data_IF_946802778120
#
_entry.id   IF_946802778120
#
_cell.length_a   1.000
_cell.length_b   1.000
_cell.length_c   1.000
_cell.angle_alpha   90.00
_cell.angle_beta   90.00
_cell.angle_gamma   90.00
#
_symmetry.space_group_name_H-M   'P 1'
#
loop_
_entity.id
_entity.type
_entity.pdbx_description
1 polymer ?
#
# COMPACT_ATOMS: atom_id res chain seq x y z
N UNK A 1 8.78 -35.81 59.14
CA UNK A 1 10.66 -35.51 58.80
C UNK A 1 10.89 -34.23 58.55
N UNK A 2 12.15 -33.92 58.95
CA UNK A 2 13.02 -33.12 58.51
C UNK A 2 13.99 -33.39 57.28
N UNK A 3 14.31 -32.38 56.54
CA UNK A 3 15.07 -31.34 56.34
C UNK A 3 15.03 -29.92 55.51
N UNK A 4 15.27 -28.76 56.18
CA UNK A 4 16.29 -27.92 55.28
C UNK A 4 17.35 -27.68 55.84
N UNK A 5 18.30 -27.47 54.78
CA UNK A 5 18.91 -26.33 54.80
C UNK A 5 18.84 -25.05 53.22
N UNK A 6 19.95 -24.60 53.17
CA UNK A 6 19.41 -22.87 53.29
C UNK A 6 19.77 -22.02 52.43
N UNK A 7 19.35 -20.93 52.24
CA UNK A 7 19.66 -19.53 52.94
C UNK A 7 20.88 -18.56 52.42
N UNK A 8 20.40 -17.15 52.14
CA UNK A 8 21.38 -16.05 51.66
C UNK A 8 21.68 -15.80 50.12
N UNK A 9 21.81 -14.45 49.65
CA UNK A 9 21.56 -13.76 49.93
C UNK A 9 21.17 -12.42 49.06
N UNK A 10 21.36 -11.17 49.18
CA UNK A 10 21.09 -10.18 48.57
C UNK A 10 22.45 -9.43 47.53
N UNK A 11 21.89 -9.29 46.27
CA UNK A 11 22.58 -8.10 45.82
C UNK A 11 22.03 -7.27 44.53
N UNK A 12 21.95 -5.98 44.45
CA UNK A 12 21.65 -5.27 43.96
C UNK A 12 22.75 -4.87 42.28
N UNK A 13 21.40 -4.36 41.63
CA UNK A 13 22.25 -3.99 40.34
C UNK A 13 21.00 -3.09 39.83
N UNK A 14 20.48 -1.53 40.34
CA UNK A 14 21.64 -0.85 39.30
C UNK A 14 21.07 -0.56 37.92
N UNK A 15 20.12 -0.10 37.90
CA UNK A 15 19.68 1.07 36.44
C UNK A 15 20.84 2.13 36.51
N UNK A 16 21.66 1.67 35.05
CA UNK A 16 22.87 2.77 35.01
C UNK A 16 21.87 3.95 34.12
N UNK A 17 21.30 5.15 34.92
CA UNK A 17 20.83 6.23 33.40
C UNK A 17 22.21 7.13 33.93
N UNK A 18 23.20 7.61 32.96
CA UNK A 18 23.73 8.70 33.28
C UNK A 18 23.53 10.02 32.02
N UNK A 19 22.96 10.73 33.28
CA UNK A 19 23.27 12.27 33.00
C UNK A 19 23.10 13.26 34.04
N UNK A 20 24.61 13.32 34.22
CA UNK A 20 23.97 14.97 35.44
C UNK A 20 24.25 16.01 34.81
N UNK A 21 23.16 17.15 35.23
CA UNK A 21 23.64 18.31 35.09
C UNK A 21 23.13 18.64 36.43
N UNK A 22 23.88 19.03 37.45
CA UNK A 22 23.04 19.92 38.81
C UNK A 22 22.80 21.25 38.56
N UNK A 23 22.16 21.92 38.88
CA UNK A 23 21.82 23.39 39.03
C UNK A 23 21.45 23.43 40.62
N UNK A 24 22.16 23.63 41.42
CA UNK A 24 22.40 24.37 42.73
C UNK A 24 20.96 25.82 43.12
N UNK A 25 19.96 25.11 43.90
CA UNK A 25 19.43 26.47 44.49
C UNK A 25 18.81 25.78 45.80
N UNK A 26 19.22 26.70 46.72
CA UNK A 26 17.88 26.43 47.89
C UNK A 26 17.87 25.29 49.26
N UNK A 27 19.04 25.53 50.44
CA UNK A 27 18.28 24.88 51.69
C UNK A 27 16.94 24.94 52.21
N UNK A 28 16.32 23.82 52.03
CA UNK A 28 14.97 24.34 52.74
C UNK A 28 14.65 22.69 53.33
N UNK A 29 14.54 22.73 54.72
CA UNK A 29 14.50 21.81 55.54
C UNK A 29 13.01 20.96 55.48
N UNK A 30 11.85 20.07 54.70
CA UNK A 30 11.52 19.88 54.81
C UNK A 30 10.54 19.13 56.40
N UNK A 31 9.41 20.17 56.56
CA UNK A 31 8.59 19.75 57.92
C UNK A 31 8.01 18.07 57.45
N UNK A 32 7.65 17.41 58.24
CA UNK A 32 6.89 16.24 57.94
C UNK A 32 5.65 16.46 57.85
N UNK A 33 5.22 15.36 57.34
CA UNK A 33 3.56 15.13 57.51
C UNK A 33 2.75 15.92 56.23
N UNK A 34 2.75 15.70 55.24
CA UNK A 34 1.67 15.21 54.01
C UNK A 34 2.08 14.44 53.42
N UNK A 35 1.41 13.58 53.53
CA UNK A 35 0.54 12.25 53.32
C UNK A 35 -0.36 12.50 51.46
N UNK A 36 0.35 13.16 51.19
CA UNK A 36 -0.54 12.92 49.56
C UNK A 36 -0.24 11.64 49.15
N UNK A 37 -1.46 11.13 49.45
CA UNK A 37 -2.42 9.86 48.64
C UNK A 37 -2.57 10.71 47.09
N UNK A 38 -1.53 10.23 45.81
CA UNK A 38 -1.79 10.27 44.93
C UNK A 38 -2.93 9.37 44.16
N UNK A 39 -3.72 9.42 44.22
CA UNK A 39 -5.09 8.49 43.95
C UNK A 39 -4.92 8.41 42.14
N UNK A 40 -3.74 7.58 41.89
CA UNK A 40 -4.20 7.86 40.11
C UNK A 40 -5.44 7.20 39.73
N UNK A 41 -5.98 8.06 39.29
CA UNK A 41 -7.20 8.07 38.77
C UNK A 41 -6.88 7.63 37.10
N UNK A 42 -6.95 6.33 37.10
CA UNK A 42 -6.59 5.81 36.26
C UNK A 42 -7.86 5.36 35.16
N UNK A 43 -7.82 6.98 34.14
CA UNK A 43 -8.79 7.00 33.02
C UNK A 43 -8.76 5.67 32.00
N UNK A 44 -9.82 5.42 31.80
CA UNK A 44 -9.38 3.83 30.91
C UNK A 44 -9.32 3.90 29.50
N UNK A 45 -8.69 3.33 28.82
CA UNK A 45 -7.72 3.43 27.61
C UNK A 45 -8.64 3.16 26.66
N UNK A 46 -9.74 4.38 26.25
CA UNK A 46 -10.64 4.40 24.74
C UNK A 46 -10.12 3.97 23.70
N UNK A 47 -10.51 3.29 22.95
CA UNK A 47 -9.52 2.84 21.57
C UNK A 47 -10.89 3.52 20.47
N UNK A 48 -11.01 3.57 19.33
CA UNK A 48 -11.68 4.08 18.52
C UNK A 48 -12.39 3.05 17.99
N UNK A 49 -13.78 3.51 17.45
CA UNK A 49 -14.92 2.32 16.92
C UNK A 49 -14.74 0.99 17.46
N UNK A 50 -14.86 1.05 19.30
CA UNK A 50 -15.19 0.14 19.88
C UNK A 50 -14.20 -1.15 19.87
N UNK A 51 -12.83 -1.02 19.23
CA UNK A 51 -12.33 -1.82 18.94
C UNK A 51 -11.31 -2.46 20.54
N UNK A 52 -11.05 -3.65 20.62
CA UNK A 52 -10.91 -4.29 21.95
C UNK A 52 -9.03 -4.41 21.83
N UNK A 53 -8.65 -4.06 23.17
CA UNK A 53 -7.30 -3.85 23.04
C UNK A 53 -6.01 -4.50 22.44
N UNK A 54 -6.56 -5.74 22.29
CA UNK A 54 -5.72 -6.94 21.28
C UNK A 54 -6.09 -6.27 19.71
N UNK A 55 -7.13 -6.58 19.57
CA UNK A 55 -7.49 -5.75 17.94
C UNK A 55 -6.95 -4.40 17.65
N UNK A 56 -7.26 -3.41 18.31
CA UNK A 56 -6.32 -2.42 18.07
C UNK A 56 -4.72 -2.72 18.19
N UNK A 57 -4.01 -3.10 18.74
CA UNK A 57 -2.95 -3.65 18.79
C UNK A 57 -2.32 -4.74 17.90
N UNK A 58 -3.23 -5.46 17.53
CA UNK A 58 -2.85 -6.17 15.98
C UNK A 58 -2.96 -5.65 14.72
N UNK A 59 -3.60 -4.41 14.64
CA UNK A 59 -4.12 -3.38 13.43
C UNK A 59 -2.51 -2.04 13.39
N UNK A 60 -2.57 -2.31 15.00
CA UNK A 60 -1.60 -0.86 14.91
C UNK A 60 0.39 -1.42 14.85
N UNK A 61 0.67 -2.42 16.24
CA UNK A 61 1.33 -2.69 16.20
C UNK A 61 1.95 -4.23 15.50
N UNK A 62 0.91 -4.90 15.11
CA UNK A 62 1.47 -6.37 14.34
C UNK A 62 0.72 -6.13 12.98
N UNK A 63 1.18 -5.17 12.51
CA UNK A 63 0.75 -4.49 11.33
C UNK A 63 1.05 -3.61 10.91
N UNK A 64 1.85 -2.58 11.65
CA UNK A 64 1.96 -0.93 10.62
C UNK A 64 0.86 -0.19 10.72
N UNK A 65 -0.35 -0.11 10.98
CA UNK A 65 -1.11 0.52 10.20
C UNK A 65 -1.09 1.87 10.86
N UNK A 66 -1.28 3.18 10.31
CA UNK A 66 -1.40 4.17 11.10
C UNK A 66 -2.80 4.63 11.66
N UNK A 67 -2.80 4.71 13.12
CA UNK A 67 -3.86 5.42 13.71
C UNK A 67 -5.23 5.89 12.98
N UNK A 68 -5.05 6.56 12.33
CA UNK A 68 -6.32 7.61 11.48
C UNK A 68 -6.74 7.04 10.63
N UNK A 69 -6.07 5.76 9.90
CA UNK A 69 -6.78 4.87 8.96
C UNK A 69 -7.44 3.81 9.71
N UNK A 70 -6.78 3.25 11.26
CA UNK A 70 -7.37 2.37 11.94
C UNK A 70 -9.03 3.17 12.20
N UNK A 71 -9.02 4.16 12.99
CA UNK A 71 -10.13 4.97 12.66
C UNK A 71 -11.02 5.20 11.71
N UNK A 72 -10.93 5.19 10.95
CA UNK A 72 -11.78 5.86 9.89
C UNK A 72 -12.54 3.95 9.40
N UNK A 73 -11.71 3.08 9.29
CA UNK A 73 -12.11 2.18 8.47
C UNK A 73 -12.14 0.45 9.67
N UNK A 74 -12.02 0.41 10.66
CA UNK A 74 -11.95 -0.81 11.59
C UNK A 74 -12.97 -0.73 12.90
N UNK A 75 -13.89 -1.44 13.19
CA UNK A 75 -14.60 -1.39 13.83
C UNK A 75 -14.91 -2.64 14.52
N UNK A 76 -15.23 -2.36 15.92
CA UNK A 76 -15.86 -3.78 16.57
C UNK A 76 -17.05 -3.86 16.24
N UNK A 77 -17.05 -5.20 16.12
CA UNK A 77 -18.95 -5.73 16.17
C UNK A 77 -18.96 -6.73 16.88
N UNK A 78 -19.84 -7.05 17.67
CA UNK A 78 -20.50 -8.01 18.32
C UNK A 78 -22.06 -8.33 18.79
N UNK A 79 -22.21 -9.70 19.28
CA UNK A 79 -23.73 -10.08 19.78
C UNK A 79 -24.31 -9.47 18.13
N UNK A 80 -26.02 -9.75 18.09
CA UNK A 80 -26.89 -9.50 16.77
C UNK A 80 -26.49 -8.87 15.82
N UNK A 81 -26.10 -7.72 16.24
CA UNK A 81 -25.52 -6.85 15.18
C UNK A 81 -24.67 -6.88 13.76
N UNK A 82 -24.12 -8.19 14.28
CA UNK A 82 -23.38 -8.75 13.25
C UNK A 82 -23.74 -9.51 12.15
N UNK A 83 -25.25 -9.69 12.53
CA UNK A 83 -26.20 -10.64 11.30
C UNK A 83 -26.67 -8.99 10.49
N UNK A 84 -26.77 -8.13 10.68
CA UNK A 84 -27.11 -6.66 9.98
C UNK A 84 -25.74 -6.14 8.86
N UNK A 85 -24.65 -6.78 9.36
CA UNK A 85 -23.24 -6.19 8.15
C UNK A 85 -23.57 -7.69 7.71
N UNK A 86 -23.70 -8.96 7.69
CA UNK A 86 -23.57 -10.01 6.72
C UNK A 86 -24.96 -10.25 5.92
N UNK A 87 -25.77 -10.13 6.39
CA UNK A 87 -26.35 -10.82 5.64
C UNK A 87 -27.42 -9.74 5.10
N UNK A 88 -26.83 -9.09 4.16
CA UNK A 88 -27.45 -8.60 3.39
C UNK A 88 -27.72 -8.69 1.50
N UNK A 89 -27.53 -9.98 1.84
CA UNK A 89 -28.33 -10.67 0.21
C UNK A 89 -29.52 -11.29 0.54
N UNK A 90 -30.58 -10.66 -0.08
CA UNK A 90 -31.63 -11.40 -0.42
C UNK A 90 -31.85 -13.07 -0.64
N UNK A 91 -30.50 -12.91 -1.11
CA UNK A 91 -30.46 -14.68 -2.00
C UNK A 91 -30.05 -15.26 -0.52
N UNK A 92 -30.30 -15.26 0.44
CA UNK A 92 -29.92 -15.99 1.99
C UNK A 92 -31.16 -16.96 1.96
N UNK A 93 -31.35 -17.92 2.38
CA UNK A 93 -32.89 -18.55 2.91
C UNK A 93 -33.38 -17.86 3.98
N UNK A 94 -34.75 -17.12 3.93
CA UNK A 94 -35.50 -16.79 5.07
C UNK A 94 -36.57 -17.76 5.32
N UNK A 95 -36.92 -17.28 6.47
CA UNK A 95 -38.66 -17.94 7.08
C UNK A 95 -39.69 -16.76 6.30
N UNK A 96 -40.60 -17.74 6.32
CA UNK A 96 -42.37 -16.89 6.40
C UNK A 96 -42.08 -15.06 6.63
N UNK A 97 -41.09 -15.15 8.14
CA UNK A 97 -41.29 -14.06 8.87
C UNK A 97 -39.96 -13.00 9.14
N UNK A 98 -39.47 -13.12 7.23
CA UNK A 98 -38.57 -12.25 7.31
C UNK A 98 -37.09 -12.80 7.79
N UNK A 99 -36.94 -13.18 9.19
CA UNK A 99 -36.05 -14.11 9.79
C UNK A 99 -34.88 -15.19 8.99
N UNK A 100 -33.75 -15.11 9.07
CA UNK A 100 -32.65 -15.73 8.07
C UNK A 100 -33.22 -16.95 8.93
N UNK A 101 -32.71 -18.46 7.71
CA UNK A 101 -32.73 -19.89 8.57
C UNK A 101 -32.15 -19.98 9.24
N UNK A 102 -32.44 -20.99 10.25
CA UNK A 102 -31.78 -21.56 11.59
C UNK A 102 -30.35 -21.95 10.96
N UNK A 103 -30.06 -22.99 10.32
CA UNK A 103 -29.06 -23.73 9.95
C UNK A 103 -27.82 -21.89 8.98
N UNK A 104 -28.09 -21.04 8.43
CA UNK A 104 -27.35 -20.40 8.33
C UNK A 104 -26.83 -19.50 9.96
N UNK A 105 -28.19 -19.05 10.78
CA UNK A 105 -27.96 -18.62 12.11
C UNK A 105 -26.79 -19.33 12.95
N UNK A 106 -26.67 -20.76 12.54
CA UNK A 106 -25.81 -21.74 13.66
C UNK A 106 -24.34 -21.38 12.88
N UNK A 107 -24.34 -21.71 11.62
CA UNK A 107 -23.08 -21.58 10.83
C UNK A 107 -22.26 -20.43 10.74
N UNK A 108 -23.16 -19.00 10.99
CA UNK A 108 -22.46 -17.50 11.56
C UNK A 108 -22.10 -17.23 13.23
N UNK A 109 -23.02 -18.35 14.17
CA UNK A 109 -22.77 -18.25 15.23
C UNK A 109 -21.54 -17.65 16.36
N UNK A 110 -20.77 -18.04 15.84
CA UNK A 110 -19.64 -18.42 16.03
C UNK A 110 -18.91 -16.25 16.31
N UNK A 111 -19.45 -15.81 15.74
CA UNK A 111 -19.29 -14.40 15.38
C UNK A 111 -19.83 -13.52 16.47
N UNK A 112 -21.25 -13.94 17.00
CA UNK A 112 -21.46 -13.50 17.83
C UNK A 112 -20.74 -13.13 19.12
N UNK A 113 -19.56 -14.03 19.35
CA UNK A 113 -18.81 -13.38 20.24
C UNK A 113 -17.66 -12.25 19.54
N UNK A 114 -17.55 -11.66 18.77
CA UNK A 114 -17.16 -10.47 18.24
C UNK A 114 -16.15 -10.76 17.03
N UNK A 115 -15.94 -9.56 16.71
CA UNK A 115 -14.73 -9.20 15.46
C UNK A 115 -14.63 -7.91 15.02
N UNK A 116 -13.23 -7.63 14.36
CA UNK A 116 -13.25 -6.87 13.31
C UNK A 116 -13.55 -6.81 12.33
N UNK A 117 -15.01 -5.97 11.89
CA UNK A 117 -15.51 -5.56 10.39
C UNK A 117 -14.38 -4.34 9.89
N UNK A 118 -14.30 -4.72 9.02
CA UNK A 118 -13.70 -3.67 7.49
C UNK A 118 -14.46 -3.07 6.81
N UNK A 119 -14.49 -2.24 7.19
CA UNK A 119 -15.49 -0.85 6.09
C UNK A 119 -14.85 -0.56 5.03
N UNK A 120 -15.39 -0.69 3.64
CA UNK A 120 -15.15 -0.65 2.20
C UNK A 120 -15.46 0.52 1.91
N UNK A 121 -15.36 1.64 1.02
CA UNK A 121 -16.03 2.55 -0.36
C UNK A 121 -16.41 1.97 -1.01
N UNK A 122 -17.78 2.27 -1.77
CA UNK A 122 -18.19 1.66 -3.26
C UNK A 122 -17.54 1.94 -4.19
N UNK A 123 -17.07 1.93 -5.10
CA UNK A 123 -16.28 2.75 -6.56
C UNK A 123 -17.17 2.93 -7.33
N UNK A 124 -18.86 2.38 -7.49
CA UNK A 124 -19.47 2.81 -8.18
C UNK A 124 -20.61 3.01 -7.53
N UNK A 125 -21.10 3.91 -6.68
CA UNK A 125 -21.40 4.37 -5.42
C UNK A 125 -20.85 5.60 -5.02
N UNK A 126 -20.16 6.58 -6.09
CA UNK A 126 -19.50 8.06 -5.61
C UNK A 126 -19.13 7.70 -4.59
N UNK A 127 -18.13 6.84 -3.98
CA UNK A 127 -17.20 6.48 -3.12
C UNK A 127 -18.11 6.27 -1.51
N UNK A 128 -19.16 6.44 -1.45
CA UNK A 128 -20.27 6.28 -0.41
C UNK A 128 -19.84 4.90 0.76
N UNK A 129 -19.78 4.27 1.64
CA UNK A 129 -19.53 3.77 2.08
C UNK A 129 -20.34 2.43 1.86
N UNK A 130 -19.62 1.28 1.64
CA UNK A 130 -20.41 0.15 0.75
C UNK A 130 -21.00 -0.72 2.07
N UNK A 131 -22.24 -1.07 1.37
CA UNK A 131 -23.03 -2.18 2.27
C UNK A 131 -22.12 -3.17 2.91
N UNK A 132 -21.41 -4.15 1.31
CA UNK A 132 -20.65 -4.99 1.62
C UNK A 132 -18.87 -4.91 2.67
N UNK A 133 -18.52 -5.90 3.44
CA UNK A 133 -17.25 -5.02 3.98
C UNK A 133 -17.15 -6.69 4.35
N UNK A 134 -15.65 -6.60 5.12
CA UNK A 134 -15.12 -8.43 5.49
C UNK A 134 -15.36 -8.11 7.33
N UNK A 135 -15.14 -9.15 8.01
CA UNK A 135 -15.04 -9.40 8.99
C UNK A 135 -13.93 -10.16 9.54
N UNK A 136 -12.91 -9.58 10.65
CA UNK A 136 -12.15 -10.95 10.88
C UNK A 136 -12.37 -11.59 12.26
N UNK A 137 -12.75 -12.95 12.50
CA UNK A 137 -13.49 -12.99 13.49
C UNK A 137 -12.55 -13.02 14.72
N UNK A 138 -12.44 -12.75 15.90
CA UNK A 138 -11.80 -13.06 17.11
C UNK A 138 -11.73 -14.60 17.27
N UNK A 139 -12.67 -15.45 17.32
CA UNK A 139 -12.72 -16.24 17.67
C UNK A 139 -12.69 -17.45 15.75
N UNK A 140 -12.15 -17.81 14.82
CA UNK A 140 -12.33 -17.94 13.57
C UNK A 140 -12.84 -19.56 13.00
N UNK A 141 -14.24 -19.79 12.86
CA UNK A 141 -14.58 -21.84 12.37
C UNK A 141 -13.85 -22.53 11.56
N UNK A 142 -13.83 -23.29 12.07
CA UNK A 142 -12.69 -24.28 11.18
C UNK A 142 -13.37 -24.85 9.44
N UNK A 143 -12.56 -24.33 8.52
CA UNK A 143 -13.23 -25.03 7.16
C UNK A 143 -13.12 -26.38 7.07
N UNK A 144 -13.93 -27.15 6.99
CA UNK A 144 -14.48 -29.08 7.03
C UNK A 144 -13.86 -28.91 5.99
N UNK A 145 -13.63 -28.42 5.07
CA UNK A 145 -12.77 -29.34 3.46
C UNK A 145 -11.65 -29.14 3.55
N UNK A 146 -10.90 -27.78 4.23
CA UNK A 146 -9.56 -27.73 4.46
C UNK A 146 -8.46 -27.44 5.19
N UNK A 147 -9.17 -28.26 6.46
CA UNK A 147 -9.00 -27.96 8.46
C UNK A 147 -8.27 -27.11 8.72
N UNK A 148 -8.87 -25.28 8.04
CA UNK A 148 -8.00 -24.45 8.46
C UNK A 148 -8.87 -23.51 9.10
N UNK A 149 -8.69 -22.56 9.42
CA UNK A 149 -9.22 -21.41 10.00
C UNK A 149 -9.83 -20.73 8.99
N UNK A 150 -11.07 -20.26 9.10
CA UNK A 150 -11.44 -19.14 8.61
C UNK A 150 -10.79 -17.77 8.77
N UNK A 151 -10.23 -16.91 8.30
CA UNK A 151 -9.32 -15.78 8.76
C UNK A 151 -10.59 -14.63 8.48
N UNK A 152 -11.39 -14.40 7.96
CA UNK A 152 -11.90 -13.41 7.27
C UNK A 152 -13.20 -14.02 6.42
N UNK A 153 -14.41 -13.29 6.80
CA UNK A 153 -15.54 -13.98 6.66
C UNK A 153 -16.09 -12.92 5.28
N UNK A 154 -16.65 -13.13 4.10
CA UNK A 154 -17.57 -12.21 3.52
C UNK A 154 -19.13 -12.49 3.73
N UNK A 155 -19.88 -11.29 3.34
CA UNK A 155 -21.16 -11.24 3.31
C UNK A 155 -21.83 -12.99 2.42
N UNK A 156 -22.58 -13.69 3.45
CA UNK A 156 -22.66 -14.97 1.97
C UNK A 156 -23.72 -14.91 1.28
N UNK A 157 -23.92 -15.58 0.10
CA UNK A 157 -24.58 -15.11 -0.92
C UNK A 157 -24.59 -13.20 -2.32
N UNK A 158 -22.86 -13.37 -1.84
CA UNK A 158 -22.73 -11.79 -2.41
C UNK A 158 -21.32 -12.72 -3.13
N UNK A 159 -21.40 -11.31 -4.19
CA UNK A 159 -19.80 -11.78 -4.79
C UNK A 159 -18.86 -10.85 -3.89
N UNK A 160 -17.86 -11.86 -4.01
CA UNK A 160 -16.60 -10.66 -3.52
C UNK A 160 -16.53 -9.35 -4.03
N UNK A 161 -16.02 -7.94 -3.28
CA UNK A 161 -16.09 -6.65 -3.68
C UNK A 161 -14.57 -6.49 -3.39
N UNK A 162 -13.82 -5.24 -3.88
CA UNK A 162 -12.47 -5.26 -3.29
C UNK A 162 -12.65 -4.35 -2.56
N UNK A 163 -11.62 -4.06 -1.07
CA UNK A 163 -11.73 -3.06 -0.36
C UNK A 163 -10.88 -1.96 -0.57
N UNK A 164 -11.88 -0.68 -0.39
CA UNK A 164 -11.05 0.49 -0.64
C UNK A 164 -11.12 1.55 0.86
N UNK A 165 -10.45 1.73 1.17
CA UNK A 165 -10.27 2.41 2.36
C UNK A 165 -10.67 4.20 1.96
N UNK A 166 -11.61 4.66 3.71
CA UNK A 166 -11.15 5.82 3.64
C UNK A 166 -10.00 6.41 4.20
N UNK A 167 -9.23 7.20 3.40
CA UNK A 167 -8.22 7.68 3.84
C UNK A 167 -8.17 8.82 4.20
N UNK A 168 -7.40 9.19 5.96
CA UNK A 168 -7.30 10.48 6.12
C UNK A 168 -6.37 11.29 5.63
N UNK A 169 -6.46 12.66 5.64
CA UNK A 169 -5.55 13.72 5.11
C UNK A 169 -4.12 13.89 5.43
N UNK A 170 -3.95 13.08 6.67
CA UNK A 170 -2.42 13.26 6.73
C UNK A 170 -1.68 12.04 5.74
N UNK A 171 -2.48 11.12 5.63
CA UNK A 171 -1.60 9.96 4.67
C UNK A 171 -1.86 10.20 3.47
N UNK A 172 -3.17 10.81 2.69
CA UNK A 172 -3.12 11.38 1.61
C UNK A 172 -2.29 12.45 1.10
N UNK A 173 -1.65 13.34 2.11
CA UNK A 173 -0.20 14.19 2.22
C UNK A 173 0.72 13.60 2.03
N UNK A 174 0.72 12.61 2.49
CA UNK A 174 2.07 11.84 2.73
C UNK A 174 1.79 11.16 1.06
N UNK A 175 0.83 10.45 0.32
CA UNK A 175 1.29 9.81 -0.61
C UNK A 175 1.23 10.79 -1.93
N UNK A 176 0.66 12.30 -1.70
CA UNK A 176 0.42 13.46 -3.04
C UNK A 176 2.38 14.06 -2.62
N UNK A 177 3.00 13.53 -1.53
CA UNK A 177 4.40 14.10 -1.25
C UNK A 177 5.22 12.99 -2.10
N UNK A 178 4.65 12.03 -1.77
CA UNK A 178 5.77 10.52 -2.06
C UNK A 178 5.57 10.65 -3.95
N UNK A 179 4.28 11.01 -4.60
CA UNK A 179 4.82 10.89 -6.21
C UNK A 179 4.67 12.54 -6.79
N UNK A 180 5.61 13.33 -5.39
CA UNK A 180 5.71 14.89 -5.91
C UNK A 180 4.23 15.54 -6.59
N UNK A 181 2.89 15.41 -6.08
CA UNK A 181 1.63 15.79 -6.62
C UNK A 181 1.95 17.00 -5.76
N UNK A 182 1.57 18.35 -6.38
CA UNK A 182 1.20 19.70 -5.43
C UNK A 182 -0.01 19.38 -4.26
N UNK A 183 0.37 19.81 -2.98
CA UNK A 183 -0.58 19.21 -2.09
C UNK A 183 -2.83 19.30 -2.44
N UNK A 184 -3.20 18.14 -1.76
CA UNK A 184 -4.53 18.07 -2.75
C UNK A 184 -5.29 19.29 -1.88
N UNK A 185 -4.67 20.02 -1.20
CA UNK A 185 -5.71 21.27 0.17
C UNK A 185 -5.56 22.40 -1.03
N UNK A 186 -4.65 22.59 -2.37
CA UNK A 186 -4.63 23.31 -3.14
C UNK A 186 -5.66 22.88 -4.28
N UNK A 187 -5.94 21.79 -4.38
CA UNK A 187 -6.46 21.09 -5.49
C UNK A 187 -7.66 21.12 -5.47
N UNK A 188 -8.52 20.87 -4.34
CA UNK A 188 -9.55 20.61 -3.84
C UNK A 188 -10.43 21.75 -3.57
N UNK A 189 -9.58 23.44 -4.10
CA UNK A 189 -9.93 24.98 -3.87
C UNK A 189 -10.57 24.79 -6.20
N UNK A 190 -9.54 24.28 -6.58
CA UNK A 190 -9.05 24.74 -7.81
C UNK A 190 -10.40 24.02 -9.09
N UNK A 191 -11.44 23.31 -8.65
CA UNK A 191 -12.96 23.16 -9.17
C UNK A 191 -13.81 24.39 -8.59
N UNK A 192 -13.55 25.06 -7.54
CA UNK A 192 -14.56 26.34 -7.07
C UNK A 192 -14.59 27.41 -8.17
N UNK A 193 -14.60 27.18 -9.59
CA UNK A 193 -15.05 27.94 -10.35
C UNK A 193 -14.15 29.76 -10.89
N UNK A 194 -13.42 28.92 -11.59
CA UNK A 194 -13.39 29.88 -12.58
C UNK A 194 -12.77 29.51 -14.10
N UNK A 195 -13.48 29.65 -15.64
CA UNK A 195 -12.21 29.30 -16.51
C UNK A 195 -10.76 30.61 -16.42
N UNK A 196 -9.69 29.61 -16.39
CA UNK A 196 -8.77 30.16 -16.59
C UNK A 196 -8.75 30.35 -18.33
N UNK A 197 -9.06 31.30 -19.19
CA UNK A 197 -8.93 31.54 -20.68
C UNK A 197 -7.93 32.02 -20.75
N UNK A 198 -6.78 30.69 -21.38
CA UNK A 198 -5.59 31.01 -21.80
C UNK A 198 -5.15 32.01 -23.35
N UNK A 199 -5.10 33.41 -23.22
CA UNK A 199 -4.83 33.89 -24.17
C UNK A 199 -3.47 35.08 -23.78
N UNK A 200 -2.72 34.62 -24.98
CA UNK A 200 -1.49 35.60 -25.21
C UNK A 200 -0.41 36.16 -24.50
N UNK A 201 1.20 35.43 -24.47
CA UNK A 201 2.25 36.22 -24.30
C UNK A 201 2.23 38.21 -23.94
N UNK A 202 3.88 37.82 -23.74
CA UNK A 202 4.46 39.19 -23.31
C UNK A 202 4.17 40.03 -22.07
N UNK A 203 4.91 39.74 -21.21
CA UNK A 203 5.42 41.04 -20.20
C UNK A 203 5.74 40.34 -18.89
N UNK A 204 6.96 39.54 -19.36
CA UNK A 204 7.21 38.90 -17.76
C UNK A 204 9.19 38.82 -17.70
N UNK A 205 10.10 39.72 -18.67
CA UNK A 205 11.05 39.97 -18.71
C UNK A 205 12.14 40.70 -17.22
N UNK A 206 10.62 40.91 -16.52
CA UNK A 206 11.18 42.13 -15.84
C UNK A 206 11.45 41.65 -14.59
N UNK A 207 10.38 40.18 -14.35
CA UNK A 207 10.73 40.14 -12.61
C UNK A 207 11.78 38.38 -12.32
N UNK A 208 12.38 38.68 -13.23
CA UNK A 208 13.62 37.69 -12.99
C UNK A 208 15.19 38.43 -12.68
N UNK A 209 14.94 39.82 -12.78
CA UNK A 209 16.00 40.61 -12.60
C UNK A 209 16.48 40.68 -11.33
N UNK A 210 14.97 40.97 -10.35
CA UNK A 210 15.25 41.23 -9.26
C UNK A 210 15.39 40.61 -8.44
N UNK A 211 15.74 39.10 -8.59
CA UNK A 211 15.90 37.59 -7.56
C UNK A 211 17.67 37.16 -7.16
N UNK A 212 18.29 38.17 -7.81
CA UNK A 212 19.84 38.18 -7.51
C UNK A 212 20.36 38.84 -6.47
N UNK A 213 20.15 39.49 -5.71
CA UNK A 213 20.65 40.31 -4.31
C UNK A 213 20.22 40.22 -3.24
N UNK A 214 20.98 39.94 -2.33
CA UNK A 214 20.53 40.26 -0.78
C UNK A 214 20.10 38.85 -0.12
N UNK A 215 20.76 38.38 0.63
CA UNK A 215 20.02 37.31 1.36
C UNK A 215 20.45 38.12 3.05
N UNK A 216 19.79 37.60 4.18
CA UNK A 216 19.34 38.09 5.48
C UNK A 216 18.83 39.58 5.53
N UNK A 217 17.31 38.63 5.92
CA UNK A 217 17.40 39.38 6.94
C UNK A 217 16.39 38.24 8.45
N UNK A 218 16.30 37.88 9.64
CA UNK A 218 15.81 36.63 10.33
C UNK A 218 14.62 37.63 11.44
N UNK A 219 14.17 36.19 11.77
CA UNK A 219 12.79 36.18 12.92
C UNK A 219 11.47 36.62 12.18
N UNK A 220 10.86 36.09 13.11
CA UNK A 220 9.26 35.63 12.95
C UNK A 220 8.63 36.96 13.83
N UNK A 221 7.53 37.09 13.02
CA UNK A 221 6.33 38.20 13.53
C UNK A 221 5.33 37.59 13.09
N UNK A 222 4.25 37.44 14.06
CA UNK A 222 2.89 36.78 13.79
C UNK A 222 2.06 38.01 13.25
N UNK A 223 0.91 37.48 12.34
CA UNK A 223 0.02 38.73 11.65
C UNK A 223 -0.28 39.78 12.90
N UNK A 224 -0.56 39.77 14.41
CA UNK A 224 -0.76 40.60 15.63
C UNK A 224 0.00 41.39 15.83
N UNK A 225 1.35 41.28 15.05
CA UNK A 225 2.43 42.05 15.14
C UNK A 225 2.42 43.25 13.83
N UNK A 226 1.43 43.01 13.46
CA UNK A 226 1.67 43.87 12.35
C UNK A 226 0.44 44.76 12.46
N UNK A 227 -0.91 44.10 12.86
CA UNK A 227 -2.02 45.15 13.57
C UNK A 227 -1.85 46.18 14.58
N UNK A 228 -0.77 45.73 15.25
CA UNK A 228 -0.03 46.53 16.90
C UNK A 228 0.82 47.67 15.81
N UNK A 229 1.15 47.36 14.48
CA UNK A 229 2.35 48.94 14.09
C UNK A 229 1.53 49.86 13.20
N UNK A 230 -0.20 49.73 12.92
CA UNK A 230 -0.93 50.65 12.53
C UNK A 230 -0.40 50.20 10.97
N UNK A 231 -0.15 49.08 10.43
CA UNK A 231 0.12 49.00 8.96
C UNK A 231 -1.07 47.97 8.38
N UNK A 232 -2.14 47.46 9.27
CA UNK A 232 -3.25 46.98 8.82
C UNK A 232 -4.66 47.70 9.31
N UNK A 233 -5.38 48.34 9.14
CA UNK A 233 -6.49 48.54 9.74
C UNK A 233 -7.16 47.77 10.18
N UNK A 234 -7.82 47.40 12.02
CA UNK A 234 -8.51 46.88 12.54
C UNK A 234 -9.78 46.41 12.06
N UNK A 235 -10.87 47.63 11.16
CA UNK A 235 -12.12 47.62 10.36
C UNK A 235 -11.65 46.70 9.69
N UNK A 236 -10.75 46.65 8.91
CA UNK A 236 -10.33 45.34 7.60
C UNK A 236 -9.90 44.27 8.31
N UNK A 237 -9.14 43.99 9.27
CA UNK A 237 -9.21 42.93 9.77
C UNK A 237 -10.50 42.25 10.21
N UNK A 238 -11.09 42.85 10.83
CA UNK A 238 -12.85 42.66 10.94
C UNK A 238 -13.86 42.37 9.80
N UNK A 239 -13.61 42.87 9.29
CA UNK A 239 -14.63 43.23 7.51
C UNK A 239 -14.25 41.78 6.94
N UNK A 240 -12.61 41.45 6.71
CA UNK A 240 -11.91 40.42 6.27
C UNK A 240 -12.39 38.80 7.32
N UNK A 241 -12.72 38.72 8.72
CA UNK A 241 -12.98 37.95 9.62
C UNK A 241 -14.72 37.56 9.22
N UNK A 242 -15.45 38.71 9.35
CA UNK A 242 -16.71 39.01 9.00
C UNK A 242 -17.13 38.30 7.54
N UNK A 243 -16.31 38.47 6.59
CA UNK A 243 -16.31 37.92 5.21
C UNK A 243 -15.70 36.50 4.92
N UNK A 244 -14.74 35.93 6.02
CA UNK A 244 -14.57 34.59 5.95
C UNK A 244 -14.48 33.69 7.18
N UNK A 245 -16.08 34.53 8.24
CA UNK A 245 -15.99 33.02 9.15
C UNK A 245 -17.88 33.18 8.73
N UNK A 246 -18.21 31.89 8.78
CA UNK A 246 -20.01 31.49 9.24
C UNK A 246 -20.50 31.85 7.50
N UNK A 247 -19.69 30.73 6.71
CA UNK A 247 -20.21 30.02 5.99
C UNK A 247 -20.92 28.55 5.80
N UNK A 248 -21.46 28.11 7.42
CA UNK A 248 -21.58 26.81 7.99
C UNK A 248 -23.03 26.98 7.11
N UNK A 249 -23.55 26.08 6.66
CA UNK A 249 -24.41 25.29 6.09
C UNK A 249 -25.99 25.69 6.01
N UNK A 250 -26.58 26.07 4.86
CA UNK A 250 -27.82 25.64 4.45
C UNK A 250 -28.32 25.28 2.57
N UNK A 251 -28.72 24.41 2.93
CA UNK A 251 -30.27 24.42 1.54
C UNK A 251 -29.14 24.16 0.01
N UNK A 252 -29.47 22.82 0.02
CA UNK A 252 -29.79 22.30 -1.67
C UNK A 252 -28.54 22.69 -2.72
N UNK A 253 -27.06 22.52 -2.63
CA UNK A 253 -26.60 22.27 -3.82
C UNK A 253 -25.49 20.81 -3.45
N UNK A 254 -25.35 19.95 -4.42
CA UNK A 254 -24.22 18.88 -4.34
C UNK A 254 -23.09 19.37 -4.16
N UNK A 255 -22.34 19.87 -3.37
CA UNK A 255 -20.61 19.51 -2.64
C UNK A 255 -20.20 18.55 -2.45
N UNK A 256 -20.03 17.77 -3.81
CA UNK A 256 -19.20 16.89 -3.86
C UNK A 256 -17.68 17.26 -3.47
N UNK A 257 -17.81 16.65 -2.07
CA UNK A 257 -16.16 16.28 -1.39
C UNK A 257 -15.49 15.56 -2.03
N UNK A 258 -14.57 15.84 -2.79
CA UNK A 258 -13.21 15.01 -4.16
C UNK A 258 -12.63 13.81 -2.70
N UNK A 259 -13.41 12.67 -3.17
CA UNK A 259 -12.79 11.63 -2.00
C UNK A 259 -11.58 11.61 -2.70
N UNK A 260 -10.63 10.77 -1.47
CA UNK A 260 -9.28 10.61 -1.87
C UNK A 260 -9.27 9.80 -3.06
N UNK A 261 -10.18 8.69 -3.26
CA UNK A 261 -10.19 8.09 -4.53
C UNK A 261 -10.47 8.45 -5.56
N UNK A 262 -11.19 9.62 -5.88
CA UNK A 262 -11.50 10.68 -7.23
C UNK A 262 -10.38 11.20 -7.40
N UNK A 263 -9.61 11.86 -6.78
CA UNK A 263 -8.02 12.55 -6.41
C UNK A 263 -7.41 11.50 -7.21
N UNK A 264 -6.98 10.24 -6.64
CA UNK A 264 -6.15 9.17 -7.52
C UNK A 264 -6.89 9.07 -8.79
N UNK A 265 -8.19 8.68 -8.60
CA UNK A 265 -8.42 8.50 -10.14
C UNK A 265 -7.79 9.82 -11.24
N UNK A 266 -7.81 10.91 -10.86
CA UNK A 266 -7.77 12.21 -11.60
C UNK A 266 -6.19 12.22 -11.99
N UNK A 267 -4.96 11.47 -11.11
CA UNK A 267 -3.64 11.40 -11.05
C UNK A 267 -3.12 9.55 -12.03
N UNK A 268 -3.28 9.59 -12.98
CA UNK A 268 -3.15 8.31 -13.69
C UNK A 268 -1.66 7.98 -12.95
N UNK A 269 -0.69 8.70 -12.78
CA UNK A 269 0.73 9.07 -12.77
C UNK A 269 0.83 8.06 -11.40
N UNK A 270 -0.28 7.75 -10.30
CA UNK A 270 0.03 7.15 -9.73
C UNK A 270 -0.13 6.07 -9.57
N UNK A 271 0.99 5.13 -9.29
CA UNK A 271 1.04 3.63 -9.69
C UNK A 271 -0.65 3.00 -8.31
N UNK A 272 -1.05 1.91 -8.36
CA UNK A 272 -2.24 1.69 -7.57
C UNK A 272 -1.55 -0.22 -7.43
N UNK A 273 -0.85 -0.36 -6.14
CA UNK A 273 -0.78 -1.43 -5.65
C UNK A 273 -1.96 -3.14 -5.30
N UNK A 274 -1.75 -3.78 -5.92
CA UNK A 274 -3.06 -4.44 -5.57
C UNK A 274 -2.47 -5.78 -4.33
N UNK A 275 -3.21 -5.72 -3.09
CA UNK A 275 -2.25 -7.22 -2.14
C UNK A 275 -3.75 -8.07 -1.74
N UNK A 276 -3.12 -9.32 -1.46
CA UNK A 276 -3.85 -9.86 -1.00
C UNK A 276 -4.24 -9.75 0.51
N UNK A 277 -5.31 -9.29 0.84
CA UNK A 277 -6.16 -8.82 2.42
C UNK A 277 -5.81 -7.41 2.88
N UNK A 278 -6.57 -7.24 3.83
CA UNK A 278 -7.01 -5.44 3.89
C UNK A 278 -5.56 -5.35 4.90
N UNK A 279 -5.12 -5.74 5.75
CA UNK A 279 -4.39 -5.24 6.40
C UNK A 279 -3.10 -5.09 5.71
N UNK A 280 -2.44 -5.59 4.61
CA UNK A 280 -1.61 -4.97 3.36
C UNK A 280 -1.62 -3.79 3.11
N UNK A 281 -3.08 -3.50 2.41
CA UNK A 281 -3.27 -2.57 2.02
C UNK A 281 -3.06 -1.27 3.31
N UNK A 282 -4.08 -1.76 4.04
CA UNK A 282 -3.43 -0.68 4.88
C UNK A 282 -2.23 -0.52 5.41
N UNK A 283 -1.89 -1.10 5.94
CA UNK A 283 0.27 -0.97 5.66
C UNK A 283 0.67 0.13 4.71
N UNK A 284 0.69 -0.70 3.73
CA UNK A 284 0.73 0.08 2.29
C UNK A 284 0.62 2.17 2.24
N UNK A 285 -0.70 1.59 2.50
CA UNK A 285 -1.05 3.34 2.18
C UNK A 285 -0.58 4.10 3.68
N UNK A 286 -0.60 3.23 4.93
CA UNK A 286 0.44 4.10 6.13
C UNK A 286 1.66 4.48 5.46
N UNK A 287 2.52 3.89 4.80
CA UNK A 287 3.33 4.09 4.22
C UNK A 287 3.49 5.27 2.91
N UNK A 288 2.45 5.49 2.39
CA UNK A 288 2.38 6.80 1.50
C UNK A 288 2.23 6.27 -0.01
N UNK A 289 2.11 4.53 0.11
CA UNK A 289 1.79 4.14 -1.18
C UNK A 289 0.40 3.58 -1.34
N UNK A 290 -0.30 3.75 -2.72
CA UNK A 290 -1.73 3.98 -2.97
C UNK A 290 -1.66 2.06 -2.81
N UNK A 291 -2.95 1.75 -2.31
CA UNK A 291 -2.84 0.05 -2.49
C UNK A 291 -4.72 -0.21 -2.30
N UNK A 292 -5.06 -1.35 -3.32
CA UNK A 292 -6.22 -1.60 -3.02
C UNK A 292 -6.24 -3.00 -2.87
N UNK A 293 -7.22 -3.78 -1.34
CA UNK A 293 -7.00 -5.17 -1.03
C UNK A 293 -7.96 -6.18 -1.77
N UNK A 294 -7.45 -7.05 -2.07
CA UNK A 294 -8.09 -8.16 -3.10
C UNK A 294 -8.57 -9.03 -1.89
N UNK A 295 -9.75 -9.52 -1.63
CA UNK A 295 -10.58 -10.71 -0.64
C UNK A 295 -10.20 -12.08 -0.88
N UNK A 296 -8.30 -12.39 -1.31
CA UNK A 296 -7.77 -13.47 -1.59
C UNK A 296 -7.41 -13.38 -3.28
N UNK A 297 -6.23 -13.80 -3.72
CA UNK A 297 -5.64 -13.91 -5.40
C UNK A 297 -5.94 -13.64 -6.50
N UNK A 298 -7.47 -14.94 -6.03
CA UNK A 298 -8.27 -14.98 -7.50
C UNK A 298 -9.27 -13.63 -7.82
N UNK A 299 -9.35 -12.54 -6.81
CA UNK A 299 -10.42 -11.83 -6.98
C UNK A 299 -10.15 -10.33 -7.91
N UNK A 300 -8.78 -10.58 -8.41
CA UNK A 300 -8.81 -9.55 -9.47
C UNK A 300 -9.18 -9.11 -10.45
N UNK A 301 -10.02 -10.18 -10.68
CA UNK A 301 -10.60 -10.28 -12.45
C UNK A 301 -11.96 -11.23 -11.68
N UNK A 302 -13.33 -11.46 -12.53
CA UNK A 302 -14.09 -12.21 -12.58
C UNK A 302 -14.21 -12.99 -13.92
N UNK A 303 -15.49 -13.99 -13.92
CA UNK A 303 -15.67 -14.67 -15.40
C UNK A 303 -14.82 -15.60 -15.66
N UNK A 304 -15.35 -16.96 -16.33
CA UNK A 304 -14.60 -18.33 -16.95
C UNK A 304 -13.43 -18.05 -17.92
N UNK A 305 -12.32 -18.66 -17.52
CA UNK A 305 -10.84 -18.44 -17.83
C UNK A 305 -11.39 -18.84 -18.93
N UNK A 306 -10.35 -18.08 -20.58
CA UNK A 306 -10.60 -18.38 -22.08
C UNK A 306 -11.69 -18.16 -22.47
N UNK A 307 -12.89 -17.55 -21.76
CA UNK A 307 -13.98 -17.73 -21.99
C UNK A 307 -15.18 -15.89 -21.82
N UNK A 308 -14.92 -15.83 -20.75
CA UNK A 308 -15.58 -13.91 -20.10
C UNK A 308 -14.44 -13.59 -19.36
N UNK A 309 -13.39 -13.86 -18.71
CA UNK A 309 -12.34 -13.82 -18.25
C UNK A 309 -12.01 -12.17 -17.88
N UNK A 310 -12.44 -10.83 -17.42
CA UNK A 310 -12.35 -9.61 -17.64
C UNK A 310 -11.81 -9.10 -16.03
N UNK A 311 -11.48 -7.96 -15.57
CA UNK A 311 -10.86 -7.49 -14.52
C UNK A 311 -12.16 -6.94 -13.93
N UNK A 312 -12.02 -7.28 -12.66
CA UNK A 312 -13.00 -7.43 -11.39
C UNK A 312 -13.84 -5.73 -11.56
N UNK A 313 -14.94 -5.91 -11.87
CA UNK A 313 -16.31 -4.76 -11.70
C UNK A 313 -15.20 -3.48 -10.84
N UNK A 314 -15.31 -3.53 -9.41
CA UNK A 314 -14.86 -2.36 -8.74
C UNK A 314 -13.50 -1.98 -9.41
N UNK A 315 -12.71 -2.97 -9.82
CA UNK A 315 -11.21 -2.25 -10.14
C UNK A 315 -11.26 -1.49 -11.38
N UNK A 316 -12.14 -1.66 -12.20
CA UNK A 316 -12.10 -0.57 -13.65
C UNK A 316 -12.13 0.34 -13.67
N UNK A 317 -12.92 1.67 -12.52
CA UNK A 317 -12.90 2.60 -12.62
C UNK A 317 -11.57 3.27 -12.15
N UNK A 318 -10.69 2.43 -11.76
CA UNK A 318 -9.29 2.74 -11.61
C UNK A 318 -7.97 2.38 -13.03
N UNK A 319 -8.62 1.71 -13.62
CA UNK A 319 -7.76 1.27 -14.78
C UNK A 319 -8.04 1.99 -15.83
N UNK A 320 -7.17 3.02 -15.72
CA UNK A 320 -7.33 3.85 -16.93
C UNK A 320 -6.14 4.10 -17.43
N UNK A 321 -6.07 4.73 -18.69
CA UNK A 321 -4.69 4.41 -19.68
C UNK A 321 -3.56 5.81 -18.94
N UNK A 322 -2.59 5.22 -19.16
CA UNK A 322 -1.02 5.79 -18.77
C UNK A 322 -0.72 5.04 -16.83
N UNK A 323 -2.29 4.40 -16.52
CA UNK A 323 -1.57 4.33 -15.48
C UNK A 323 -1.08 2.77 -14.99
N UNK A 324 -0.49 2.57 -14.09
CA UNK A 324 0.39 1.33 -13.52
C UNK A 324 0.03 0.68 -12.59
N UNK A 325 -0.90 -0.59 -12.57
CA UNK A 325 -0.77 -1.34 -11.59
C UNK A 325 0.67 -2.38 -11.17
N UNK A 326 0.99 -2.49 -9.88
CA UNK A 326 1.59 -3.61 -9.56
C UNK A 326 1.04 -4.33 -8.27
N UNK A 327 0.85 -5.99 -8.91
CA UNK A 327 0.83 -7.26 -8.23
C UNK A 327 1.89 -7.31 -6.83
N UNK A 328 1.38 -7.19 -5.84
CA UNK A 328 2.46 -7.33 -4.35
C UNK A 328 1.29 -8.25 -3.76
N UNK A 329 1.43 -9.75 -4.13
CA UNK A 329 1.09 -10.90 -3.40
C UNK A 329 1.84 -11.62 -2.28
N UNK A 330 1.11 -12.22 -1.20
CA UNK A 330 2.41 -12.93 -0.59
C UNK A 330 3.27 -13.56 -0.84
N UNK A 331 4.29 -13.62 -0.07
CA UNK A 331 5.88 -14.51 0.01
C UNK A 331 5.16 -16.14 -0.18
N UNK A 332 5.92 -16.84 -0.68
CA UNK A 332 5.12 -18.24 -0.72
C UNK A 332 6.23 -19.25 -1.51
N UNK A 333 5.99 -20.38 -0.08
CA UNK A 333 7.31 -21.26 -0.30
C UNK A 333 7.00 -22.72 -0.50
N UNK A 334 5.96 -22.67 -0.43
CA UNK A 334 4.92 -24.10 -1.04
C UNK A 334 4.72 -23.96 -2.27
N UNK A 335 5.23 -25.01 -3.28
CA UNK A 335 5.41 -25.22 -4.91
C UNK A 335 4.06 -25.31 -4.86
N UNK A 336 2.83 -26.12 -4.77
CA UNK A 336 1.45 -25.87 -4.97
C UNK A 336 0.89 -24.54 -4.57
N UNK A 337 1.16 -23.59 -3.72
CA UNK A 337 0.40 -22.42 -3.13
C UNK A 337 1.50 -21.27 -4.25
N UNK A 338 2.22 -21.52 -4.51
CA UNK A 338 3.29 -20.82 -4.94
C UNK A 338 3.07 -20.41 -6.49
N UNK A 339 2.27 -21.99 -7.29
CA UNK A 339 1.72 -22.04 -8.74
C UNK A 339 0.36 -21.40 -8.51
N UNK A 340 -0.74 -21.36 -7.67
CA UNK A 340 -1.57 -20.96 -7.58
C UNK A 340 -1.26 -19.26 -7.76
N UNK A 341 -0.64 -18.79 -6.63
CA UNK A 341 0.07 -17.51 -6.81
C UNK A 341 0.07 -16.85 -7.64
N UNK A 342 1.21 -17.83 -9.07
CA UNK A 342 1.69 -17.55 -10.31
C UNK A 342 0.73 -17.16 -11.23
N UNK A 343 -0.34 -18.81 -10.89
CA UNK A 343 -1.67 -18.15 -12.23
C UNK A 343 -2.26 -17.50 -11.79
N UNK A 344 -2.45 -16.78 -10.19
CA UNK A 344 -3.45 -15.88 -10.44
C UNK A 344 -2.84 -14.48 -10.74
N UNK A 345 -1.72 -14.06 -10.43
CA UNK A 345 -0.99 -13.03 -11.10
C UNK A 345 -0.81 -12.87 -12.07
N UNK A 346 -0.45 -13.91 -13.19
CA UNK A 346 -0.61 -13.97 -14.41
C UNK A 346 -2.00 -13.53 -15.16
N UNK A 347 -3.33 -13.94 -14.80
CA UNK A 347 -4.87 -13.90 -15.05
C UNK A 347 -4.98 -12.43 -14.75
N UNK A 348 -4.75 -12.21 -13.79
CA UNK A 348 -5.25 -10.78 -13.07
C UNK A 348 -4.57 -9.69 -13.51
N UNK A 349 -2.76 -9.40 -13.84
CA UNK A 349 -1.96 -8.92 -14.86
C UNK A 349 -2.92 -8.53 -16.16
N UNK A 350 -3.24 -9.43 -17.29
CA UNK A 350 -3.61 -9.54 -18.45
C UNK A 350 -5.13 -9.09 -18.14
N UNK A 351 -5.79 -9.34 -17.59
CA UNK A 351 -7.07 -8.73 -17.08
C UNK A 351 -6.92 -7.43 -16.92
N UNK A 352 -6.19 -6.80 -16.27
CA UNK A 352 -5.81 -5.33 -16.51
C UNK A 352 -4.97 -4.34 -17.39
N UNK A 353 -4.04 -5.30 -18.19
CA UNK A 353 -3.50 -4.86 -19.64
C UNK A 353 -4.89 -5.09 -20.76
N UNK A 354 -5.62 -5.73 -20.56
CA UNK A 354 -7.05 -5.82 -21.65
C UNK A 354 -7.72 -5.00 -20.90
N UNK A 355 -8.05 -3.94 -20.05
CA UNK A 355 -8.92 -2.74 -19.30
C UNK A 355 -8.10 -1.61 -19.85
N UNK A 356 -6.62 -1.52 -20.45
CA UNK A 356 -6.04 -0.54 -20.93
C UNK A 356 -5.20 0.38 -20.23
N UNK A 357 -4.57 -0.70 -18.84
CA UNK A 357 -3.67 0.05 -18.03
C UNK A 357 -2.47 -0.94 -17.73
N UNK A 358 -1.06 -0.32 -17.49
CA UNK A 358 0.05 -1.20 -17.38
C UNK A 358 0.02 -2.21 -15.98
N UNK A 359 0.73 -3.16 -16.07
CA UNK A 359 0.84 -4.26 -14.91
C UNK A 359 2.03 -4.68 -14.92
N UNK A 360 2.72 -4.51 -13.80
CA UNK A 360 4.16 -4.69 -13.20
C UNK A 360 3.72 -5.83 -11.80
N UNK A 361 4.60 -6.74 -11.44
CA UNK A 361 4.52 -7.74 -10.12
C UNK A 361 5.90 -7.52 -9.64
N UNK A 362 5.82 -7.11 -8.32
CA UNK A 362 6.38 -6.84 -7.05
C UNK A 362 6.83 -8.02 -6.14
N UNK A 363 7.75 -8.30 -5.60
CA UNK A 363 8.42 -9.63 -5.36
C UNK A 363 8.72 -9.64 -3.81
N UNK A 364 8.38 -10.45 -2.71
CA UNK A 364 8.05 -9.99 -1.66
C UNK A 364 9.53 -10.83 -1.10
N UNK A 365 10.77 -10.83 -1.02
CA UNK A 365 11.95 -11.23 -0.92
C UNK A 365 12.40 -12.41 0.86
N UNK A 366 10.83 -12.41 1.06
CA UNK A 366 10.94 -12.90 2.58
C UNK A 366 11.79 -12.77 3.76
N UNK A 367 12.28 -13.12 4.82
CA UNK A 367 11.14 -14.75 5.24
C UNK A 367 9.82 -14.38 5.40
N UNK A 368 9.84 -13.01 5.69
CA UNK A 368 8.31 -12.66 5.99
C UNK A 368 6.56 -13.13 4.73
N UNK A 369 5.94 -13.34 5.16
CA UNK A 369 4.63 -13.85 4.03
C UNK A 369 3.93 -12.37 3.68
N UNK A 370 3.30 -11.80 4.54
CA UNK A 370 2.65 -10.40 4.21
C UNK A 370 3.82 -9.14 4.35
N UNK A 371 3.24 -8.21 3.48
CA UNK A 371 4.26 -7.05 3.62
C UNK A 371 3.95 -6.50 4.83
N UNK A 372 2.66 -6.48 5.44
CA UNK A 372 2.48 -6.30 6.94
C UNK A 372 3.10 -6.84 8.36
N UNK A 373 3.84 -7.95 7.67
CA UNK A 373 4.79 -8.64 8.86
C UNK A 373 5.96 -8.09 8.41
N UNK A 374 6.41 -7.99 6.98
CA UNK A 374 7.37 -7.18 6.94
C UNK A 374 7.87 -6.08 7.17
N UNK A 375 7.16 -4.84 6.95
CA UNK A 375 7.12 -3.69 7.59
C UNK A 375 7.38 -3.37 9.09
N UNK A 376 6.97 -4.59 10.14
CA UNK A 376 7.00 -4.76 11.38
C UNK A 376 8.28 -5.60 11.46
N UNK A 377 8.91 -6.25 10.52
CA UNK A 377 10.04 -6.48 11.12
C UNK A 377 11.23 -5.54 10.78
N UNK A 378 11.36 -4.90 9.63
CA UNK A 378 12.08 -4.13 9.18
C UNK A 378 12.24 -2.87 10.29
N UNK A 379 10.80 -2.06 10.77
CA UNK A 379 11.26 -0.71 11.23
C UNK A 379 11.34 0.04 10.47
N UNK A 380 12.31 1.11 11.17
CA UNK A 380 12.62 2.32 10.42
C UNK A 380 12.67 2.20 8.54
N UNK A 381 13.72 1.02 8.59
CA UNK A 381 14.52 0.59 7.40
C UNK A 381 13.04 0.35 6.05
N UNK A 382 12.14 -0.54 6.72
CA UNK A 382 10.98 -0.77 5.99
C UNK A 382 10.62 -0.35 4.75
N UNK A 383 10.36 1.15 4.70
CA UNK A 383 9.67 2.16 3.77
C UNK A 383 11.19 2.28 2.73
N UNK A 384 12.50 2.65 2.83
CA UNK A 384 13.11 2.64 2.04
C UNK A 384 13.31 1.26 1.11
N UNK A 385 12.99 -0.21 2.12
CA UNK A 385 13.49 -1.19 1.31
C UNK A 385 12.33 -1.26 0.69
N UNK A 386 11.09 -1.01 0.91
CA UNK A 386 9.62 -1.50 0.19
C UNK A 386 9.65 -0.61 -1.38
N UNK A 387 9.89 0.76 -1.49
CA UNK A 387 10.28 1.90 -2.25
C UNK A 387 11.09 1.30 -3.18
N UNK A 388 12.90 0.18 -2.70
CA UNK A 388 13.03 -0.14 -3.54
C UNK A 388 12.72 -1.82 -3.83
N UNK A 389 11.49 -2.59 -3.87
CA UNK A 389 10.68 -3.34 -3.78
C UNK A 389 10.09 -2.93 -5.47
N UNK A 390 9.25 -1.98 -5.03
CA UNK A 390 8.54 -1.29 -5.76
C UNK A 390 9.16 -1.05 -7.24
N UNK A 391 9.93 -0.40 -6.80
CA UNK A 391 10.91 0.30 -8.18
C UNK A 391 11.15 -1.16 -8.93
N UNK A 392 11.67 -1.98 -8.43
CA UNK A 392 12.13 -2.91 -8.92
C UNK A 392 11.09 -4.26 -9.46
N UNK A 393 10.17 -3.60 -9.28
CA UNK A 393 8.90 -4.52 -9.63
C UNK A 393 8.86 -5.00 -11.00
N UNK A 394 8.90 -6.47 -11.74
CA UNK A 394 8.85 -7.09 -12.51
C UNK A 394 7.59 -6.69 -13.96
N UNK A 395 8.20 -6.62 -15.13
CA UNK A 395 7.25 -6.93 -16.28
C UNK A 395 6.45 -7.79 -16.35
N UNK A 396 5.24 -8.31 -16.59
CA UNK A 396 4.80 -9.75 -16.94
C UNK A 396 5.77 -10.63 -17.53
N UNK A 397 6.14 -10.07 -18.54
CA UNK A 397 7.16 -10.92 -19.64
C UNK A 397 8.22 -11.49 -18.54
N UNK A 398 8.68 -10.48 -17.65
CA UNK A 398 10.01 -11.21 -16.88
C UNK A 398 9.51 -11.71 -15.41
N UNK A 399 8.34 -11.72 -14.96
CA UNK A 399 7.63 -12.40 -13.84
C UNK A 399 7.52 -13.93 -14.86
N UNK A 400 6.66 -13.77 -15.98
CA UNK A 400 6.34 -15.41 -16.48
C UNK A 400 7.68 -15.80 -16.89
N UNK A 401 8.76 -15.13 -17.59
CA UNK A 401 10.34 -15.87 -17.43
C UNK A 401 10.98 -16.35 -16.28
N UNK A 402 10.80 -15.54 -14.59
CA UNK A 402 11.13 -16.17 -13.57
C UNK A 402 10.59 -16.93 -13.18
N UNK A 403 9.08 -17.21 -13.31
CA UNK A 403 8.73 -18.30 -12.83
C UNK A 403 8.80 -19.92 -13.83
N UNK A 404 9.16 -19.62 -15.03
CA UNK A 404 9.33 -20.83 -16.21
C UNK A 404 10.95 -21.12 -16.22
N UNK A 405 11.95 -20.10 -15.33
CA UNK A 405 12.85 -20.74 -15.51
C UNK A 405 13.26 -22.39 -15.12
N UNK A 406 12.96 -23.16 -15.62
CA UNK A 406 13.85 -24.43 -16.19
C UNK A 406 15.18 -24.49 -15.42
N UNK A 407 15.85 -24.96 -14.52
CA UNK A 407 17.22 -25.55 -14.63
C UNK A 407 18.12 -25.41 -15.58
N UNK A 408 18.21 -24.45 -16.88
CA UNK A 408 19.00 -24.26 -17.87
C UNK A 408 20.42 -23.09 -17.84
N UNK A 409 20.61 -24.06 -18.28
CA UNK A 409 22.24 -22.72 -18.28
C UNK A 409 23.30 -22.40 -16.79
N UNK A 410 23.34 -21.16 -16.34
CA UNK A 410 23.68 -21.13 -15.31
C UNK A 410 23.34 -21.49 -14.00
N UNK A 411 21.53 -21.01 -14.02
CA UNK A 411 20.47 -21.20 -12.83
C UNK A 411 20.14 -22.62 -12.60
N UNK A 412 21.44 -23.69 -12.85
CA UNK A 412 21.64 -24.77 -11.77
C UNK A 412 23.02 -24.57 -11.13
N UNK A 413 24.08 -23.48 -10.80
CA UNK A 413 24.53 -23.17 -10.03
C UNK A 413 24.49 -22.45 -8.92
N UNK A 414 24.62 -22.68 -7.83
CA UNK A 414 24.14 -21.36 -6.27
C UNK A 414 25.40 -20.21 -7.19
N UNK A 415 24.72 -19.15 -7.12
CA UNK A 415 26.11 -18.01 -7.22
C UNK A 415 26.62 -17.92 -5.87
N UNK A 416 28.24 -17.67 -6.12
CA UNK A 416 29.22 -17.62 -5.47
C UNK A 416 29.00 -15.81 -4.87
N UNK A 417 29.09 -15.34 -5.56
CA UNK A 417 28.55 -13.93 -5.11
C UNK A 417 26.90 -12.95 -5.50
N UNK A 418 26.26 -12.70 -5.13
CA UNK A 418 25.14 -11.59 -5.43
C UNK A 418 25.50 -10.61 -5.01
N UNK A 419 25.23 -9.27 -5.88
CA UNK A 419 25.52 -8.14 -6.31
C UNK A 419 24.17 -6.99 -6.54
N UNK A 420 23.95 -6.20 -5.93
CA UNK A 420 22.92 -5.16 -6.61
C UNK A 420 23.44 -3.91 -6.37
N UNK A 421 24.06 -3.87 -7.55
CA UNK A 421 25.20 -2.35 -7.76
C UNK A 421 24.87 -1.70 -9.10
N UNK A 422 24.54 -0.74 -9.50
CA UNK A 422 24.84 -0.02 -11.16
C UNK A 422 25.91 -0.62 -11.91
N UNK A 423 26.91 -0.60 -11.02
CA UNK A 423 27.92 -1.05 -12.07
C UNK A 423 28.71 -2.15 -11.44
N UNK A 424 29.03 -3.39 -12.50
CA UNK A 424 29.29 -4.76 -11.69
C UNK A 424 31.03 -4.22 -11.58
N UNK A 425 31.47 -3.55 -11.84
CA UNK A 425 33.15 -3.04 -11.77
C UNK A 425 33.22 -2.68 -9.72
N UNK A 426 32.20 -2.14 -9.85
CA UNK A 426 32.07 -1.21 -8.25
C UNK A 426 32.18 -2.75 -7.28
N UNK A 427 31.40 -3.60 -7.36
CA UNK A 427 31.44 -4.72 -6.40
C UNK A 427 31.88 -6.05 -6.70
N UNK A 428 33.02 -6.02 -8.16
CA UNK A 428 33.62 -7.21 -8.46
C UNK A 428 34.41 -6.73 -8.96
N UNK A 429 35.80 -6.55 -8.38
CA UNK A 429 37.18 -6.44 -8.81
C UNK A 429 38.00 -7.38 -9.13
N UNK A 430 37.83 -8.08 -10.78
CA UNK A 430 38.34 -9.13 -11.43
C UNK A 430 39.74 -8.84 -12.29
N UNK A 431 40.97 -8.70 -11.48
CA UNK A 431 42.47 -7.97 -12.19
C UNK A 431 42.50 -8.49 -13.78
N UNK A 432 42.10 -9.97 -13.51
CA UNK A 432 42.37 -10.36 -15.06
C UNK A 432 41.25 -10.05 -16.15
N UNK A 433 40.27 -9.40 -15.61
CA UNK A 433 39.18 -8.53 -16.66
C UNK A 433 39.42 -7.36 -16.64
N UNK A 434 40.13 -6.63 -16.24
CA UNK A 434 40.79 -5.51 -16.38
C UNK A 434 41.78 -5.13 -17.13
N UNK A 435 42.68 -6.34 -16.98
CA UNK A 435 43.80 -6.73 -17.82
C UNK A 435 43.77 -7.07 -19.06
N UNK A 436 42.11 -7.52 -19.62
CA UNK A 436 42.10 -7.82 -20.57
C UNK A 436 40.99 -6.81 -21.35
N UNK A 437 40.04 -5.96 -20.33
CA UNK A 437 39.30 -4.92 -21.31
C UNK A 437 40.53 -3.91 -21.21
N UNK A 438 41.41 -3.75 -20.83
CA UNK A 438 42.98 -2.69 -21.44
C UNK A 438 43.30 -3.12 -22.54
N UNK A 439 43.06 -4.29 -22.56
CA UNK A 439 43.76 -4.68 -24.14
C UNK A 439 42.60 -4.77 -25.12
N UNK A 440 41.32 -4.17 -24.92
CA UNK A 440 40.06 -4.25 -26.20
C UNK A 440 40.25 -2.28 -26.60
N UNK A 441 40.20 -2.66 -27.89
CA UNK A 441 40.22 -1.25 -28.84
C UNK A 441 39.29 -0.83 -28.23
N UNK A 442 39.26 0.64 -28.81
CA UNK A 442 38.05 1.53 -28.59
C UNK A 442 36.86 1.32 -29.39
N UNK A 443 35.93 1.75 -29.53
CA UNK A 443 34.70 1.54 -30.05
C UNK A 443 34.44 1.27 -31.02
N UNK A 444 35.24 2.13 -31.96
CA UNK A 444 35.60 2.49 -33.41
C UNK A 444 36.37 1.40 -34.17
N UNK A 445 36.98 0.39 -33.41
CA UNK A 445 37.68 -0.33 -34.35
C UNK A 445 36.71 -1.89 -34.39
N UNK A 446 35.77 -2.13 -33.68
CA UNK A 446 34.44 -2.99 -33.81
C UNK A 446 33.73 -3.66 -34.86
N UNK A 447 33.84 -2.76 -36.04
CA UNK A 447 32.82 -2.77 -37.31
C UNK A 447 33.41 -3.82 -38.09
N UNK A 448 34.83 -4.40 -37.77
CA UNK A 448 35.87 -5.66 -38.65
C UNK A 448 35.69 -6.89 -37.63
N UNK A 449 35.40 -7.20 -37.03
CA UNK A 449 35.65 -8.76 -35.96
C UNK A 449 34.10 -9.04 -35.62
N UNK A 450 33.72 -10.24 -36.60
CA UNK A 450 32.52 -10.75 -36.38
C UNK A 450 31.87 -11.51 -35.37
N UNK A 451 30.93 -10.41 -35.17
CA UNK A 451 29.66 -11.14 -34.22
C UNK A 451 29.96 -12.35 -34.31
N UNK A 452 29.99 -12.95 -32.81
CA UNK A 452 29.70 -14.30 -32.95
C UNK A 452 28.52 -15.00 -33.35
N UNK A 453 28.57 -15.59 -34.70
CA UNK A 453 27.28 -16.06 -35.55
C UNK A 453 27.37 -18.21 -35.38
N UNK A 454 26.55 -18.86 -34.59
CA UNK A 454 27.09 -20.05 -34.10
C UNK A 454 26.85 -20.86 -35.60
N UNK A 455 27.86 -21.65 -36.03
CA UNK A 455 27.55 -21.77 -36.72
C UNK A 455 27.00 -23.45 -36.27
N UNK A 456 25.51 -23.61 -37.57
CA UNK A 456 24.32 -24.58 -37.19
C UNK A 456 25.20 -25.69 -38.24
N UNK A 457 26.03 -27.19 -37.60
CA UNK A 457 26.47 -28.16 -38.81
C UNK A 457 25.38 -28.90 -38.73
N UNK A 458 25.09 -28.99 -40.27
CA UNK A 458 24.79 -30.36 -40.56
C UNK A 458 23.79 -31.06 -41.14
N UNK A 459 23.18 -30.27 -42.77
CA UNK A 459 22.36 -31.16 -43.35
C UNK A 459 23.08 -31.25 -45.01
N UNK A 460 23.35 -31.81 -45.72
CA UNK A 460 24.09 -31.79 -46.75
C UNK A 460 22.77 -31.36 -47.58
N UNK A 461 23.53 -30.42 -48.53
CA UNK A 461 22.17 -30.12 -50.22
C UNK A 461 22.01 -31.45 -51.19
N UNK A 462 21.06 -31.59 -51.42
CA UNK A 462 21.08 -32.34 -52.40
C UNK A 462 21.62 -32.32 -53.71
N UNK A 463 22.44 -33.10 -54.59
CA UNK A 463 23.08 -32.63 -56.11
C UNK A 463 21.75 -32.28 -56.84
N UNK A 464 22.16 -31.00 -57.72
CA UNK A 464 21.26 -30.31 -58.55
C UNK A 464 21.07 -31.48 -59.78
N UNK A 465 19.99 -31.58 -60.54
CA UNK A 465 19.48 -32.35 -61.79
C UNK A 465 19.96 -31.05 -63.16
N UNK A 466 20.79 -30.94 -63.56
CA UNK A 466 20.45 -30.19 -64.97
C UNK A 466 19.54 -31.39 -66.05
N UNK A 467 18.40 -31.02 -66.47
CA UNK A 467 18.33 -31.03 -67.71
C UNK A 467 17.37 -29.59 -68.08
N UNK A 468 17.11 -29.35 -69.78
CA UNK A 468 16.88 -28.36 -70.42
C UNK A 468 15.54 -29.41 -71.24
N UNK A 469 14.84 -28.19 -71.68
CA UNK A 469 13.96 -28.26 -72.97
C UNK A 469 12.18 -28.18 -72.28
N UNK A 470 11.72 -27.55 -73.17
CA UNK A 470 10.17 -27.48 -73.37
C UNK A 470 9.49 -28.29 -74.08
N UNK A 471 8.55 -27.88 -74.64
CA UNK A 471 7.57 -28.70 -75.68
C UNK A 471 6.40 -29.20 -75.40
N UNK A 472 4.90 -28.45 -75.00
CA UNK A 472 3.79 -28.57 -75.66
C UNK A 472 2.45 -29.48 -75.41
N UNK A 473 1.57 -28.78 -75.05
CA UNK A 473 0.14 -29.20 -75.01
C UNK A 473 -0.32 -30.85 -74.57
N UNK A 474 -1.15 -30.87 -73.70
CA UNK A 474 -2.80 -31.13 -74.14
C UNK A 474 -3.76 -30.78 -73.11
#
# INVERSE_FOLDING_TARGET
>A
MQCRPNCHGKIKGENVNTNKNAFKCGNFEPKPDCKVSVEHQRHPIEYPNNLKAPEYHELYVGSAIHPALIKRNFFHIEGESVYDYLFISDKIPRKNAGRVTDPYIKMYQHLLLGGTWIQSLDPLNNWLPMEWGRIKPNFPRIDWQKGKPVKYESPPKTANRVTYFDIPNCILNLIARRYNIPSVTEVLFAKRGQKLHIKSRRKNALYAANFRNSLSYAQSSSLLALCRKDILNPLMFWLWVKQHKLNFIDSHQKDIQLTFWEWVKQHPEIPIILCEGEKKAACLLSLGFVAIALPGIWNGRVGQQDFDERLHPDLVPMALSGRKFIIFFDHETSSKTRWLVFQATVRTAKAIESAGSECEVALLPGPEKGVDDFVVSRGVNANALLTAIIDDAKSLKDYQRSYRAKKWGLSKYKPDVTVNVLYLSEALCIPELEEKCLRVPELYELEKEQLFTPSIKGHPPNKESTDSGGVDSS
#
